data_IF_611719130958
#
_entry.id   IF_611719130958
#
_cell.length_a   1.000
_cell.length_b   1.000
_cell.length_c   1.000
_cell.angle_alpha   90.00
_cell.angle_beta   90.00
_cell.angle_gamma   90.00
#
_symmetry.space_group_name_H-M   'P 1'
#
loop_
_entity.id
_entity.type
_entity.pdbx_description
1 polymer ?
#
# COMPACT_ATOMS: atom_id res chain seq x y z
N UNK A 1 -5.61 25.69 19.02
CA UNK A 1 -5.26 25.38 18.07
C UNK A 1 -5.46 24.03 18.41
N UNK A 2 -6.43 23.35 17.15
CA UNK A 2 -7.35 22.18 16.65
C UNK A 2 -6.79 21.33 16.36
N UNK A 3 -5.68 20.14 16.91
CA UNK A 3 -5.13 19.12 16.52
C UNK A 3 -5.52 18.17 16.25
N UNK A 4 -5.70 16.86 15.60
CA UNK A 4 -6.18 15.77 15.67
C UNK A 4 -7.98 16.05 15.34
N UNK A 5 -8.25 17.01 14.86
CA UNK A 5 -9.89 17.00 14.54
C UNK A 5 -10.13 17.43 13.34
N UNK A 6 -11.08 16.23 12.99
CA UNK A 6 -11.39 15.40 11.52
C UNK A 6 -12.34 16.59 10.94
N UNK A 7 -12.42 17.42 9.74
CA UNK A 7 -13.39 18.15 9.56
C UNK A 7 -14.08 17.41 8.13
N UNK A 8 -15.33 16.70 8.86
CA UNK A 8 -16.19 16.06 7.55
C UNK A 8 -17.35 16.32 6.30
N UNK A 9 -17.46 17.94 7.15
CA UNK A 9 -18.65 18.62 6.23
C UNK A 9 -18.02 19.85 6.25
N UNK A 10 -18.21 20.88 5.04
CA UNK A 10 -18.24 22.39 5.35
C UNK A 10 -19.36 22.79 4.63
N UNK A 11 -20.20 23.80 5.23
CA UNK A 11 -21.97 24.49 5.11
C UNK A 11 -20.80 25.77 4.61
N UNK A 12 -20.58 26.20 3.47
CA UNK A 12 -20.34 27.65 2.70
C UNK A 12 -20.86 28.16 2.78
N UNK A 13 -22.60 28.37 2.88
CA UNK A 13 -23.87 28.87 3.05
C UNK A 13 -23.82 29.69 4.32
N UNK A 14 -23.75 28.73 5.72
CA UNK A 14 -23.97 29.08 6.74
C UNK A 14 -22.35 28.98 7.58
N UNK A 15 -20.95 29.45 6.64
CA UNK A 15 -19.94 29.10 6.89
C UNK A 15 -19.29 29.05 8.14
N UNK A 16 -20.05 27.14 8.26
CA UNK A 16 -19.85 26.07 9.60
C UNK A 16 -18.65 24.96 9.11
N UNK A 17 -17.82 25.16 9.48
CA UNK A 17 -16.91 23.37 10.06
C UNK A 17 -18.06 22.47 10.44
N UNK A 18 -18.48 21.14 9.93
CA UNK A 18 -18.73 20.33 10.92
C UNK A 18 -17.26 19.21 11.09
N UNK A 19 -17.47 18.98 11.90
CA UNK A 19 -16.08 18.04 13.01
C UNK A 19 -16.74 16.43 13.09
N UNK A 20 -16.11 15.67 12.78
CA UNK A 20 -16.24 14.25 12.75
C UNK A 20 -16.86 13.56 14.50
N UNK A 21 -16.71 14.41 15.38
CA UNK A 21 -17.01 14.20 16.79
C UNK A 21 -18.32 15.32 16.66
N UNK A 22 -18.79 16.01 15.78
CA UNK A 22 -20.43 16.73 16.05
C UNK A 22 -19.67 18.15 16.38
N UNK A 23 -18.52 18.77 16.56
CA UNK A 23 -18.19 19.75 16.78
C UNK A 23 -18.05 20.31 15.65
N UNK A 24 -18.86 22.02 15.65
CA UNK A 24 -18.83 23.12 14.72
C UNK A 24 -18.33 24.14 15.12
N UNK A 25 -17.57 24.53 14.18
CA UNK A 25 -16.77 25.80 13.87
C UNK A 25 -17.34 26.97 12.72
N UNK A 26 -17.49 28.08 13.45
CA UNK A 26 -18.03 29.52 12.65
C UNK A 26 -16.59 30.15 12.03
N UNK A 27 -16.40 29.91 10.57
CA UNK A 27 -15.39 30.49 9.81
C UNK A 27 -15.70 32.19 9.37
N UNK A 28 -14.71 32.93 9.35
CA UNK A 28 -15.02 34.18 8.31
C UNK A 28 -14.65 33.82 6.60
N UNK A 29 -13.13 33.31 6.89
CA UNK A 29 -12.64 32.98 5.90
C UNK A 29 -12.21 31.61 5.78
N UNK A 30 -12.44 30.69 4.57
CA UNK A 30 -11.87 28.99 4.79
C UNK A 30 -10.44 29.02 3.75
N UNK A 31 -9.95 28.43 3.81
CA UNK A 31 -8.46 27.43 3.01
C UNK A 31 -8.57 25.89 3.46
N UNK A 32 -8.84 25.11 2.04
CA UNK A 32 -9.26 24.46 1.91
C UNK A 32 -7.22 23.26 1.60
N UNK A 33 -6.88 22.53 2.58
CA UNK A 33 -5.57 22.34 2.33
C UNK A 33 -5.76 20.46 2.62
N UNK A 34 -6.34 20.07 2.15
CA UNK A 34 -6.60 18.21 2.50
C UNK A 34 -5.15 17.29 2.01
N UNK A 35 -4.43 18.10 1.50
CA UNK A 35 -3.09 17.10 0.26
C UNK A 35 -4.19 16.04 -0.68
N UNK A 36 -3.83 15.19 -0.26
CA UNK A 36 -3.65 13.88 -1.27
C UNK A 36 -4.23 12.95 -0.64
N UNK A 37 -4.41 11.76 -1.28
CA UNK A 37 -4.89 10.30 -0.72
C UNK A 37 -4.33 9.21 -1.68
N UNK A 38 -3.53 8.83 -1.22
CA UNK A 38 -2.52 7.68 -1.94
C UNK A 38 -3.54 6.51 -2.86
N UNK A 39 -3.12 6.85 -3.99
CA UNK A 39 -3.80 5.36 -5.17
C UNK A 39 -3.34 3.93 -4.24
N UNK A 40 -4.62 3.23 -4.26
CA UNK A 40 -4.73 2.03 -3.90
C UNK A 40 -4.51 1.18 -5.15
N UNK A 41 -4.32 -0.15 -4.95
CA UNK A 41 -4.69 -1.12 -6.35
C UNK A 41 -5.80 -1.74 -6.10
N UNK A 42 -5.93 -2.05 -7.65
CA UNK A 42 -7.52 -2.42 -8.02
C UNK A 42 -7.10 -3.91 -8.51
N UNK A 43 -6.65 -4.83 -7.91
CA UNK A 43 -6.46 -6.07 -8.23
C UNK A 43 -6.97 -7.09 -7.26
N UNK A 44 -6.94 -8.70 -7.68
CA UNK A 44 -7.41 -9.50 -6.80
C UNK A 44 -6.20 -9.29 -5.45
N UNK A 45 -7.11 -9.95 -4.53
CA UNK A 45 -6.29 -9.82 -3.30
C UNK A 45 -5.37 -8.63 -2.65
N UNK A 46 -6.04 -7.48 -3.18
CA UNK A 46 -5.25 -6.26 -2.67
C UNK A 46 -5.92 -6.15 -1.28
N UNK A 47 -6.74 -6.47 -0.20
CA UNK A 47 -6.87 -6.61 1.09
C UNK A 47 -5.75 -8.05 1.81
N UNK A 48 -5.02 -8.17 0.88
CA UNK A 48 -3.64 -9.56 1.75
C UNK A 48 -3.07 -8.22 2.38
N UNK A 49 -2.57 -9.14 3.28
CA UNK A 49 -1.78 -8.43 4.91
C UNK A 49 -0.48 -8.04 4.16
N UNK A 50 0.11 -7.29 4.14
CA UNK A 50 1.65 -6.53 3.70
C UNK A 50 1.57 -5.79 2.48
N UNK A 51 0.16 -5.50 2.08
CA UNK A 51 0.08 -4.64 1.10
C UNK A 51 -0.06 -3.23 1.94
N UNK A 52 1.09 -1.65 1.37
CA UNK A 52 1.11 -0.77 2.28
C UNK A 52 1.28 0.48 1.53
N UNK A 53 0.49 1.73 1.68
CA UNK A 53 0.54 3.20 0.83
C UNK A 53 1.09 3.49 1.52
N UNK A 54 2.06 4.67 1.23
CA UNK A 54 2.77 5.53 2.24
C UNK A 54 2.59 6.58 1.95
N UNK A 55 1.49 7.33 3.30
CA UNK A 55 1.01 8.80 3.45
C UNK A 55 1.53 9.56 4.62
N UNK A 56 1.81 8.93 5.54
CA UNK A 56 2.61 9.12 6.89
C UNK A 56 3.85 8.72 7.23
N UNK A 57 4.80 9.47 8.02
CA UNK A 57 6.13 9.45 8.59
C UNK A 57 5.37 7.51 9.08
N UNK A 58 4.63 7.37 9.75
CA UNK A 58 4.10 6.23 10.50
C UNK A 58 3.94 5.13 9.56
N UNK A 59 3.45 5.16 8.49
CA UNK A 59 3.43 4.54 7.30
C UNK A 59 4.73 3.72 7.19
N UNK A 60 5.39 4.63 6.60
CA UNK A 60 7.26 4.49 6.62
C UNK A 60 8.02 4.28 7.10
N UNK A 61 7.95 4.31 8.18
CA UNK A 61 8.12 3.29 9.48
C UNK A 61 8.29 2.31 9.86
N UNK A 62 6.45 1.93 9.27
CA UNK A 62 5.80 0.71 9.24
C UNK A 62 6.28 -0.40 8.18
N UNK A 63 6.55 -0.06 7.12
CA UNK A 63 7.09 -0.67 5.95
C UNK A 63 8.42 -0.91 6.14
N UNK A 64 9.26 0.26 7.07
CA UNK A 64 10.74 -0.36 6.88
C UNK A 64 10.83 -1.33 8.10
N UNK A 65 10.17 -1.07 9.15
CA UNK A 65 10.16 -2.45 10.01
C UNK A 65 9.96 -3.82 9.36
N UNK A 66 8.68 -3.72 8.51
CA UNK A 66 8.88 -5.29 7.82
C UNK A 66 9.50 -5.74 6.51
N UNK A 67 9.42 -4.47 5.90
CA UNK A 67 10.89 -5.35 5.06
C UNK A 67 12.20 -5.51 5.12
N UNK A 68 12.42 -5.06 6.53
CA UNK A 68 14.08 -5.38 6.81
C UNK A 68 13.99 -7.05 7.07
N UNK A 69 15.11 -7.65 5.97
CA UNK A 69 15.58 -8.67 5.57
C UNK A 69 14.81 -9.31 4.66
N UNK A 70 13.75 -8.99 4.17
CA UNK A 70 12.22 -9.53 3.56
C UNK A 70 12.74 -9.06 1.82
N UNK A 71 11.52 -9.64 0.78
CA UNK A 71 11.54 -9.46 -0.24
C UNK A 71 10.63 -8.40 -0.60
N UNK A 72 11.19 -7.32 -0.81
CA UNK A 72 9.67 -6.04 -1.23
C UNK A 72 9.18 -5.62 -2.90
N UNK A 73 8.05 -5.86 -3.46
CA UNK A 73 7.85 -5.35 -4.51
C UNK A 73 7.18 -3.94 -4.20
N UNK A 74 7.92 -2.75 -5.04
CA UNK A 74 6.88 -1.35 -5.06
C UNK A 74 6.67 -1.39 -6.55
N UNK A 75 5.32 -0.93 -6.21
CA UNK A 75 4.21 -0.83 -7.98
C UNK A 75 4.01 0.35 -8.06
N UNK A 76 4.77 0.84 -9.22
CA UNK A 76 5.22 2.48 -9.77
C UNK A 76 6.63 2.74 -9.86
N UNK A 77 7.26 3.23 -10.58
CA UNK A 77 8.19 4.11 -10.64
C UNK A 77 8.22 5.67 -10.90
N UNK A 78 7.05 5.90 -9.82
CA UNK A 78 7.52 7.26 -9.93
C UNK A 78 8.18 8.00 -8.76
N UNK A 79 8.15 8.93 -8.72
CA UNK A 79 8.93 9.55 -7.67
C UNK A 79 9.03 9.01 -6.00
N UNK A 80 7.64 8.83 -5.35
CA UNK A 80 7.71 7.78 -4.55
C UNK A 80 7.95 6.47 -4.47
N UNK A 81 7.60 5.62 -5.75
CA UNK A 81 8.41 4.37 -5.71
C UNK A 81 9.72 4.14 -5.94
N UNK A 82 9.97 4.97 -6.18
CA UNK A 82 11.60 5.17 -6.77
C UNK A 82 12.66 5.33 -5.48
N UNK A 83 12.48 6.24 -4.63
CA UNK A 83 12.75 6.80 -3.22
C UNK A 83 12.38 5.52 -2.55
N UNK A 84 11.52 5.15 -2.23
CA UNK A 84 11.21 3.86 -1.29
C UNK A 84 12.32 2.47 -2.06
N UNK A 85 12.18 2.41 -3.24
CA UNK A 85 12.93 1.28 -3.66
C UNK A 85 14.35 1.61 -3.64
N UNK A 86 15.13 2.57 -3.30
CA UNK A 86 16.21 3.29 -3.65
C UNK A 86 16.04 3.32 -1.50
N UNK A 87 15.60 3.61 -0.78
CA UNK A 87 15.63 2.93 0.56
C UNK A 87 16.07 2.02 1.15
N UNK A 88 14.88 1.09 0.39
CA UNK A 88 15.04 -0.20 0.66
C UNK A 88 16.03 -1.25 -0.16
N UNK A 89 16.43 -0.82 -1.01
CA UNK A 89 17.78 -1.37 -1.26
C UNK A 89 18.86 -1.95 -0.58
N UNK A 90 19.10 -1.02 0.77
CA UNK A 90 19.92 -1.71 1.49
C UNK A 90 19.31 -2.29 2.87
N UNK A 91 18.32 -2.61 2.73
CA UNK A 91 17.40 -3.00 4.00
C UNK A 91 16.64 -4.39 3.71
N UNK A 92 16.58 -4.29 2.90
CA UNK A 92 15.57 -5.57 2.18
C UNK A 92 16.99 -6.48 1.78
N UNK A 93 16.43 -7.76 1.69
CA UNK A 93 16.97 -9.00 0.87
C UNK A 93 16.66 -8.59 -0.19
N UNK A 94 15.24 -8.16 -0.87
CA UNK A 94 15.47 -7.95 -2.41
C UNK A 94 14.24 -6.92 -2.73
N UNK A 95 14.55 -6.26 -3.81
CA UNK A 95 13.79 -4.95 -4.26
C UNK A 95 13.16 -5.27 -5.84
N UNK A 96 12.05 -5.44 -5.68
CA UNK A 96 11.21 -5.33 -7.41
C UNK A 96 10.69 -3.99 -7.29
N UNK A 97 10.82 -4.04 -8.61
CA UNK A 97 9.63 -2.57 -8.90
C UNK A 97 9.10 -2.99 -10.42
N UNK A 98 7.78 -2.70 -10.12
CA UNK A 98 6.52 -3.10 -11.25
C UNK A 98 6.30 -1.98 -11.65
N UNK A 99 5.95 -1.23 -12.80
CA UNK A 99 5.54 0.11 -14.10
C UNK A 99 4.69 -0.48 -15.09
N UNK A 100 3.79 0.54 -15.54
CA UNK A 100 3.16 0.47 -16.66
C UNK A 100 3.60 0.58 -17.61
N UNK A 101 4.73 1.61 -17.90
CA UNK A 101 5.21 2.45 -18.50
C UNK A 101 6.76 1.63 -18.69
N UNK A 102 7.15 2.12 -19.75
CA UNK A 102 8.66 1.38 -20.02
C UNK A 102 9.81 1.98 -19.63
N UNK A 103 9.75 3.25 -19.02
CA UNK A 103 10.88 3.48 -18.28
C UNK A 103 10.15 4.34 -17.37
N UNK A 104 11.09 4.43 -15.98
CA UNK A 104 10.94 5.11 -15.05
C UNK A 104 10.52 6.28 -15.21
N UNK A 105 9.56 7.51 -14.72
CA UNK A 105 9.74 8.63 -14.50
C UNK A 105 9.04 8.82 -16.41
N UNK A 106 9.30 8.14 -16.98
CA UNK A 106 8.77 8.27 -18.71
C UNK A 106 7.61 9.66 -18.92
N UNK A 107 6.81 10.18 -17.78
CA UNK A 107 5.65 11.19 -18.13
C UNK A 107 6.65 12.52 -17.57
N UNK A 108 7.58 12.51 -16.96
CA UNK A 108 8.08 13.75 -15.78
C UNK A 108 9.38 14.00 -16.78
N UNK A 109 10.04 13.29 -17.21
CA UNK A 109 12.03 13.20 -17.46
C UNK A 109 12.14 12.36 -18.43
N UNK A 110 11.00 11.95 -19.53
CA UNK A 110 11.25 10.91 -20.78
C UNK A 110 12.03 9.69 -20.67
N UNK A 111 12.16 9.06 -21.35
CA UNK A 111 12.62 7.64 -21.77
C UNK A 111 14.13 7.72 -21.44
N UNK A 112 14.80 8.90 -21.81
CA UNK A 112 16.63 9.09 -22.06
C UNK A 112 16.86 8.95 -21.12
N UNK A 113 16.25 9.67 -19.75
CA UNK A 113 16.81 9.96 -18.45
C UNK A 113 16.30 8.74 -17.45
N UNK A 114 14.73 7.89 -17.67
CA UNK A 114 14.42 7.08 -17.35
C UNK A 114 15.49 5.86 -17.43
N UNK A 115 15.68 5.91 -18.66
CA UNK A 115 16.87 4.47 -18.63
C UNK A 115 18.07 4.81 -17.81
N UNK A 116 18.51 5.70 -18.17
CA UNK A 116 19.89 6.44 -17.14
C UNK A 116 19.82 6.14 -15.42
N UNK A 117 18.35 6.06 -15.04
CA UNK A 117 18.06 5.92 -13.65
C UNK A 117 17.94 4.57 -13.32
N UNK A 118 17.00 3.98 -14.60
CA UNK A 118 16.96 2.66 -14.26
C UNK A 118 18.37 1.62 -14.49
N UNK A 119 19.00 1.82 -15.10
CA UNK A 119 19.93 1.37 -14.93
C UNK A 119 21.08 1.56 -13.72
N UNK A 120 20.92 2.46 -13.34
CA UNK A 120 21.66 2.79 -11.97
C UNK A 120 21.36 2.26 -10.97
N UNK A 121 19.67 2.19 -10.59
CA UNK A 121 19.12 1.52 -9.79
C UNK A 121 19.15 0.01 -10.09
N UNK A 122 19.79 -0.41 -11.24
CA UNK A 122 20.07 -2.32 -11.52
C UNK A 122 20.83 -2.48 -10.81
N UNK A 123 22.40 -1.34 -10.90
CA UNK A 123 23.40 -1.67 -10.93
C UNK A 123 23.28 -1.61 -9.03
N UNK A 124 22.36 -1.20 -8.54
CA UNK A 124 22.45 -1.39 -7.04
C UNK A 124 20.77 -2.60 -6.69
N UNK A 125 21.17 -3.32 -7.74
CA UNK A 125 20.29 -4.55 -7.69
C UNK A 125 19.40 -4.60 -7.23
N UNK A 126 18.36 -3.57 -7.73
CA UNK A 126 16.58 -3.42 -8.15
C UNK A 126 16.11 -4.16 -9.38
N UNK A 127 15.17 -4.87 -9.02
CA UNK A 127 14.95 -5.78 -10.29
C UNK A 127 13.50 -5.19 -10.56
N UNK A 128 13.60 -4.94 -12.61
CA UNK A 128 12.66 -3.50 -13.03
C UNK A 128 11.52 -4.65 -13.53
N UNK A 129 10.46 -4.68 -13.42
CA UNK A 129 9.58 -5.55 -14.31
C UNK A 129 8.31 -4.41 -15.10
N UNK A 130 8.98 -3.90 -16.41
CA UNK A 130 8.09 -2.75 -16.75
C UNK A 130 7.32 -3.36 -17.82
N UNK A 131 6.44 -2.22 -18.36
CA UNK A 131 5.28 -2.44 -19.21
C UNK A 131 4.67 -3.63 -18.51
N UNK A 132 3.83 -3.74 -17.63
CA UNK A 132 3.03 -4.64 -16.79
C UNK A 132 2.41 -4.56 -15.68
N UNK A 133 1.39 -5.00 -15.09
CA UNK A 133 0.97 -4.67 -14.29
C UNK A 133 0.46 -5.81 -13.00
N UNK A 134 0.18 -5.64 -11.60
CA UNK A 134 -0.73 -6.55 -10.97
C UNK A 134 -1.83 -6.84 -10.81
N UNK A 135 -1.95 -8.12 -11.46
CA UNK A 135 -3.32 -8.76 -11.73
C UNK A 135 -4.03 -9.33 -10.35
N UNK A 136 -3.09 -9.91 -9.49
CA UNK A 136 -3.46 -10.77 -8.08
C UNK A 136 -2.09 -10.56 -7.18
N UNK A 137 -2.88 -10.40 -5.89
CA UNK A 137 -1.72 -10.60 -4.86
C UNK A 137 -2.13 -11.56 -4.09
N UNK A 138 -1.65 -12.97 -3.74
CA UNK A 138 -1.96 -14.25 -2.84
C UNK A 138 -1.24 -14.21 -2.14
N UNK A 139 -2.34 -14.06 -0.81
CA UNK A 139 -1.19 -14.78 0.14
C UNK A 139 -1.29 -15.98 0.94
N UNK A 140 0.11 -16.57 1.37
CA UNK A 140 0.31 -18.00 1.87
C UNK A 140 -1.42 -18.53 2.18
N UNK A 141 -2.31 -19.40 1.86
CA UNK A 141 -2.77 -20.41 2.54
C UNK A 141 -1.89 -21.31 3.52
N UNK A 142 -1.70 -20.68 4.89
CA UNK A 142 -1.02 -21.43 5.99
C UNK A 142 -1.76 -22.40 5.98
N UNK A 143 -1.26 -23.44 5.40
CA UNK A 143 -1.49 -25.00 4.85
C UNK A 143 -2.98 -25.31 6.00
N UNK A 144 -4.34 -24.85 5.23
CA UNK A 144 -5.51 -25.55 5.52
C UNK A 144 -5.09 -27.16 4.95
N UNK A 145 -4.18 -28.13 6.04
CA UNK A 145 -4.22 -29.49 6.43
C UNK A 145 -5.80 -29.29 6.11
N UNK A 146 -6.21 -30.08 5.48
CA UNK A 146 -7.99 -30.93 5.21
C UNK A 146 -8.31 -31.43 6.25
N UNK A 147 -8.39 -30.50 7.10
CA UNK A 147 -9.06 -30.68 8.36
C UNK A 147 -10.46 -29.90 8.54
N UNK A 148 -11.25 -30.25 7.74
CA UNK A 148 -12.42 -30.30 7.63
C UNK A 148 -12.62 -31.50 8.73
N UNK A 149 -12.59 -31.30 9.86
CA UNK A 149 -12.79 -32.14 10.70
C UNK A 149 -14.18 -31.83 11.35
N UNK A 150 -15.14 -32.00 11.08
CA UNK A 150 -16.75 -31.94 11.34
C UNK A 150 -16.24 -31.29 12.85
N UNK A 151 -16.56 -29.90 12.88
CA UNK A 151 -16.71 -29.28 13.98
C UNK A 151 -18.05 -29.55 14.63
N UNK A 152 -18.97 -30.62 14.43
CA UNK A 152 -20.59 -30.99 14.83
C UNK A 152 -20.55 -31.96 15.56
N UNK A 153 -18.68 -32.85 15.78
CA UNK A 153 -18.43 -33.88 16.42
C UNK A 153 -18.49 -33.97 17.79
N UNK A 154 -18.24 -33.03 18.23
CA UNK A 154 -17.49 -32.42 19.51
C UNK A 154 -18.35 -31.51 20.60
N UNK A 155 -18.65 -32.53 21.75
CA UNK A 155 -19.47 -31.53 22.39
C UNK A 155 -19.26 -29.77 22.93
N UNK A 156 -19.98 -28.53 23.41
CA UNK A 156 -20.00 -27.49 23.22
C UNK A 156 -19.08 -27.06 24.01
N UNK A 157 -18.18 -27.34 25.11
CA UNK A 157 -17.28 -27.56 26.02
C UNK A 157 -15.28 -27.45 25.45
N UNK A 158 -15.45 -28.24 24.20
CA UNK A 158 -14.58 -28.32 23.46
C UNK A 158 -14.22 -27.29 22.25
N UNK A 159 -15.11 -26.83 21.79
CA UNK A 159 -15.13 -25.97 20.70
C UNK A 159 -14.56 -24.84 21.41
N UNK A 160 -14.96 -24.13 22.55
CA UNK A 160 -14.56 -22.83 23.14
C UNK A 160 -13.23 -23.35 23.65
N UNK A 161 -12.52 -23.98 23.85
CA UNK A 161 -10.88 -24.17 24.19
C UNK A 161 -10.04 -24.15 22.95
N UNK A 162 -10.67 -24.93 21.85
CA UNK A 162 -9.84 -25.16 20.45
C UNK A 162 -10.00 -23.28 19.84
N UNK A 163 -11.02 -22.69 19.65
CA UNK A 163 -11.40 -20.84 19.25
C UNK A 163 -10.10 -20.01 20.36
N UNK A 164 -9.94 -20.41 21.39
CA UNK A 164 -8.80 -19.46 22.36
C UNK A 164 -7.16 -20.06 21.64
N UNK A 165 -6.70 -21.27 20.77
CA UNK A 165 -5.62 -21.67 20.57
C UNK A 165 -5.43 -21.55 19.01
N UNK A 166 -6.16 -21.43 18.59
CA UNK A 166 -5.96 -21.15 17.44
C UNK A 166 -5.81 -19.61 16.41
N UNK A 167 -4.88 -18.78 17.01
CA UNK A 167 -4.96 -17.23 16.50
C UNK A 167 -3.75 -17.63 15.24
N UNK A 168 -4.70 -18.61 14.46
CA UNK A 168 -4.20 -18.85 12.75
C UNK A 168 -3.41 -17.23 12.96
N UNK A 169 -2.25 -17.02 12.42
CA UNK A 169 -1.93 -15.49 11.80
C UNK A 169 -2.61 -14.86 10.32
N UNK A 170 -2.94 -13.77 10.46
CA UNK A 170 -3.75 -13.67 9.04
C UNK A 170 -2.84 -13.66 7.47
N UNK A 171 -3.51 -14.27 6.51
CA UNK A 171 -2.68 -14.37 5.72
C UNK A 171 -1.61 -13.72 5.00
N UNK A 172 -0.35 -14.12 4.94
CA UNK A 172 0.76 -12.88 4.94
C UNK A 172 0.85 -12.26 3.17
N UNK A 173 1.21 -11.77 2.37
CA UNK A 173 1.38 -11.69 1.15
C UNK A 173 2.80 -12.56 0.91
N UNK A 174 2.50 -13.20 -0.33
CA UNK A 174 3.63 -14.53 -0.65
C UNK A 174 4.11 -14.00 -2.17
N UNK A 175 3.05 -14.23 -2.79
CA UNK A 175 3.01 -13.82 -4.28
C UNK A 175 2.74 -12.21 -4.79
N UNK A 176 3.19 -12.03 -6.17
CA UNK A 176 2.55 -10.70 -6.84
C UNK A 176 2.42 -11.90 -8.21
N UNK A 177 1.12 -11.68 -8.39
CA UNK A 177 1.15 -11.74 -9.75
C UNK A 177 0.82 -11.20 -10.75
N UNK A 178 1.91 -10.90 -12.08
CA UNK A 178 1.69 -9.53 -12.95
C UNK A 178 0.95 -10.31 -13.90
N UNK A 179 0.74 -9.58 -14.48
CA UNK A 179 -0.30 -9.52 -16.51
C UNK A 179 0.64 -10.44 -16.76
N UNK A 180 2.32 -9.75 -16.81
CA UNK A 180 2.94 -11.04 -17.97
C UNK A 180 3.28 -12.48 -17.77
N UNK A 181 2.22 -12.65 -16.73
CA UNK A 181 2.26 -14.41 -16.08
C UNK A 181 3.23 -14.83 -15.12
N UNK A 182 4.48 -13.87 -14.45
CA UNK A 182 5.35 -13.84 -14.13
C UNK A 182 4.38 -13.37 -13.06
N UNK A 183 4.97 -14.23 -11.84
CA UNK A 183 4.85 -14.74 -10.83
C UNK A 183 6.25 -13.89 -9.59
N UNK A 184 5.88 -13.15 -8.83
CA UNK A 184 7.08 -12.52 -8.06
C UNK A 184 6.92 -12.87 -6.52
N UNK A 185 7.68 -13.35 -5.77
CA UNK A 185 7.97 -13.48 -4.63
C UNK A 185 8.04 -12.86 -3.76
N UNK A 186 7.01 -12.26 -2.66
CA UNK A 186 7.28 -11.02 -1.84
C UNK A 186 6.37 -11.47 -0.60
N UNK A 187 7.33 -10.72 0.85
CA UNK A 187 6.68 -10.76 1.90
C UNK A 187 5.76 -9.30 1.94
N UNK A 188 6.40 -8.35 1.41
CA UNK A 188 5.94 -6.88 1.14
C UNK A 188 5.73 -6.32 0.21
N UNK A 189 4.50 -5.35 -0.50
CA UNK A 189 4.20 -4.90 -1.30
C UNK A 189 4.26 -3.54 -1.01
N UNK A 190 4.31 -2.54 -2.00
CA UNK A 190 4.12 -0.78 -1.26
C UNK A 190 4.22 -0.58 -2.45
N UNK A 191 2.98 0.31 -2.54
CA UNK A 191 2.24 1.30 -3.67
C UNK A 191 2.57 2.25 -3.65
N UNK A 192 3.35 2.64 -4.56
CA UNK A 192 4.30 3.52 -4.90
C UNK A 192 3.17 5.10 -6.18
N UNK A 193 2.18 4.69 -6.46
CA UNK A 193 1.89 5.03 -7.13
C UNK A 193 1.47 6.71 -7.06
N UNK A 194 1.91 7.78 -8.14
CA UNK A 194 1.41 9.07 -7.50
C UNK A 194 0.23 9.83 -8.03
N UNK A 195 -0.21 10.19 -7.82
CA UNK A 195 -1.48 11.55 -7.71
C UNK A 195 -1.69 12.03 -9.12
N UNK A 196 -1.25 11.86 -10.34
CA UNK A 196 -0.34 12.77 -11.01
C UNK A 196 -2.07 12.14 -12.32
N UNK A 197 -2.99 11.66 -11.99
CA UNK A 197 -3.94 10.72 -12.50
C UNK A 197 -5.74 11.47 -11.85
N UNK A 198 -5.63 11.34 -10.50
CA UNK A 198 -7.15 11.95 -10.22
C UNK A 198 -7.10 13.63 -10.05
N UNK A 199 -8.70 14.18 -10.64
CA UNK A 199 -9.39 14.93 -9.83
C UNK A 199 -10.58 14.16 -9.45
N UNK A 200 -11.59 14.28 -8.64
CA UNK A 200 -11.45 15.09 -7.31
C UNK A 200 -11.41 15.17 -6.41
N UNK A 201 -10.43 15.74 -5.80
CA UNK A 201 -10.63 16.48 -4.01
C UNK A 201 -11.32 16.18 -3.12
N UNK A 202 -11.14 15.24 -2.22
CA UNK A 202 -11.63 14.89 -0.77
C UNK A 202 -10.97 15.74 0.40
N UNK A 203 -11.74 16.57 1.13
CA UNK A 203 -11.06 17.79 1.98
C UNK A 203 -10.91 17.20 3.04
N UNK A 204 -9.17 17.28 3.85
CA UNK A 204 -9.11 17.35 5.56
C UNK A 204 -8.44 18.53 5.61
N UNK A 205 -9.18 19.71 6.66
CA UNK A 205 -8.43 20.55 7.08
C UNK A 205 -6.91 20.18 7.95
N UNK A 206 -6.12 21.05 8.29
CA UNK A 206 -5.10 21.16 9.14
C UNK A 206 -5.81 22.63 10.16
#
# INVERSE_FOLDING_TARGET
MLTEAQVVTVDVRNKKAVFKDGFKLEYSKLLLAPGSSPKTLNCKGKDVENVFTIRTPEDANHVLRLARGRSAVVVGAGFLGMEVAAYLTEKAHSVSVVELEETPFRRFLGERVGRALMKMFENNRVKFYMQTEVLELRAQEGKVGSSLFLLSAFPPVIRKCVNLLMHCPPPQLQEVVLKSSKVLRADVCVVGIDDADQHPRRVCCW
#
